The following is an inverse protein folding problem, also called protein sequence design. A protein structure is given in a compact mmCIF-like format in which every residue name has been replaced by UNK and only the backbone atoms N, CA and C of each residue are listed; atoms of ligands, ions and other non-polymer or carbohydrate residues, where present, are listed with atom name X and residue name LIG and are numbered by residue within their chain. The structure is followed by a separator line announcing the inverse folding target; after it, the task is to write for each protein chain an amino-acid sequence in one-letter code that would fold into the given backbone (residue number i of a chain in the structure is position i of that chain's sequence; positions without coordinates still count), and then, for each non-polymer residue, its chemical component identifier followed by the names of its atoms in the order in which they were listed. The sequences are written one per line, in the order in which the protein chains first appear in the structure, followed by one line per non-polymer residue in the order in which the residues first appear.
data_IF_290833264686
#
_entry.id   IF_290833264686
#
_cell.length_a   1.000
_cell.length_b   1.000
_cell.length_c   1.000
_cell.angle_alpha   90.00
_cell.angle_beta   90.00
_cell.angle_gamma   90.00
#
_symmetry.space_group_name_H-M   'P 1'
#
loop_
_entity.id
_entity.type
_entity.pdbx_description
1 polymer ?
#
# COMPACT_ATOMS: atom_id res chain seq x y z
N UNK A 1 -12.94 12.87 -11.53
CA UNK A 1 -11.18 13.02 -10.64
C UNK A 1 -10.37 12.13 -10.90
N UNK A 2 -9.25 13.15 -10.52
CA UNK A 2 -8.01 11.88 -11.21
C UNK A 2 -7.36 11.94 -9.58
N UNK A 3 -6.50 10.64 -9.37
CA UNK A 3 -6.14 9.96 -7.73
C UNK A 3 -4.55 10.38 -8.28
N UNK A 4 -3.78 10.92 -7.30
CA UNK A 4 -2.36 11.20 -7.19
C UNK A 4 -2.10 10.37 -6.17
N UNK A 5 -1.23 9.33 -6.15
CA UNK A 5 -0.68 8.65 -4.85
C UNK A 5 0.64 8.71 -5.28
N UNK A 6 1.22 9.37 -3.46
CA UNK A 6 2.61 9.17 -3.18
C UNK A 6 3.01 8.54 -2.13
N UNK A 7 4.41 8.22 -2.08
CA UNK A 7 4.99 7.22 -1.19
C UNK A 7 4.26 7.41 0.23
N UNK A 8 4.38 8.68 0.77
CA UNK A 8 4.33 8.53 2.42
C UNK A 8 3.49 10.41 2.10
N UNK A 9 2.47 10.58 3.77
CA UNK A 9 1.81 11.17 3.84
C UNK A 9 2.34 12.42 3.78
N UNK A 10 3.73 13.34 3.90
CA UNK A 10 4.27 14.40 3.48
C UNK A 10 4.27 14.97 2.47
N UNK A 11 4.51 14.06 1.79
CA UNK A 11 4.89 14.38 0.25
C UNK A 11 3.35 14.59 -0.18
N UNK A 12 2.42 13.74 0.20
CA UNK A 12 0.98 14.09 -0.50
C UNK A 12 0.44 15.38 0.07
N UNK A 13 0.56 15.93 0.96
CA UNK A 13 0.10 17.26 1.40
C UNK A 13 1.44 18.03 0.25
N UNK A 14 2.32 18.02 0.32
CA UNK A 14 2.38 19.34 -0.46
C UNK A 14 2.05 18.81 -2.10
N UNK A 15 1.90 18.12 -2.29
CA UNK A 15 1.21 17.70 -3.64
C UNK A 15 -0.37 18.30 -3.81
N UNK A 16 -1.18 17.90 -2.72
CA UNK A 16 -2.26 18.82 -2.30
C UNK A 16 -2.15 19.98 -2.25
N UNK A 17 -1.24 20.84 -1.48
CA UNK A 17 -1.42 22.60 -1.62
C UNK A 17 -1.16 22.64 -2.87
N UNK A 18 -0.24 22.23 -3.82
CA UNK A 18 0.45 22.81 -5.59
C UNK A 18 -0.88 22.38 -6.19
N UNK A 19 -1.98 21.63 -6.12
CA UNK A 19 -2.81 20.95 -7.11
C UNK A 19 -4.30 21.21 -6.43
N UNK A 20 -4.44 22.49 -5.22
CA UNK A 20 -5.68 22.68 -4.81
C UNK A 20 -6.53 21.77 -3.79
N UNK A 21 -5.91 20.61 -3.92
CA UNK A 21 -6.53 19.58 -2.90
C UNK A 21 -6.69 19.81 -1.00
N UNK A 22 -7.33 20.65 -0.80
CA UNK A 22 -7.25 21.25 0.63
C UNK A 22 -8.41 20.85 1.59
N UNK A 23 -9.15 19.83 1.37
CA UNK A 23 -10.30 18.78 1.83
C UNK A 23 -9.96 18.41 2.60
N UNK A 24 -9.45 17.81 3.81
CA UNK A 24 -8.72 16.36 4.27
C UNK A 24 -10.02 15.49 4.98
N UNK A 25 -9.66 14.33 3.92
CA UNK A 25 -10.38 12.60 4.28
C UNK A 25 -9.22 12.14 5.25
N UNK A 26 -10.18 11.00 5.61
CA UNK A 26 -9.44 10.31 6.73
C UNK A 26 -8.60 8.65 4.99
N UNK A 27 -7.47 9.51 4.99
CA UNK A 27 -6.54 8.51 3.83
C UNK A 27 -6.02 9.14 2.90
N UNK A 28 -6.63 10.40 2.40
CA UNK A 28 -6.55 10.78 1.49
C UNK A 28 -7.05 12.84 1.64
N UNK A 29 -6.30 13.52 0.64
CA UNK A 29 -6.80 15.13 0.50
C UNK A 29 -7.38 14.98 -0.55
N UNK A 30 -8.86 15.70 -1.06
CA UNK A 30 -9.73 16.55 -2.57
C UNK A 30 -9.71 17.85 -2.18
N UNK A 31 -9.75 18.05 -3.52
CA UNK A 31 -10.30 19.71 -3.90
C UNK A 31 -9.88 19.57 -5.57
N UNK A 32 -10.48 20.60 -6.08
CA UNK A 32 -9.67 21.26 -7.66
C UNK A 32 -9.71 20.05 -8.51
N UNK A 33 -10.75 18.71 -8.36
CA UNK A 33 -10.77 17.46 -9.38
C UNK A 33 -9.47 16.97 -8.63
N UNK A 34 -9.23 16.75 -7.87
CA UNK A 34 -8.11 15.61 -7.45
C UNK A 34 -8.76 14.95 -6.16
N UNK A 35 -8.14 13.63 -6.12
CA UNK A 35 -7.73 12.76 -4.85
C UNK A 35 -6.12 12.59 -4.72
N UNK A 36 -5.65 13.21 -3.85
CA UNK A 36 -4.04 13.07 -3.39
C UNK A 36 -3.93 11.72 -1.63
N UNK A 37 -3.67 10.81 -2.38
CA UNK A 37 -3.70 9.60 -1.29
C UNK A 37 -1.96 9.57 -1.32
N UNK A 38 -1.47 8.58 -0.46
CA UNK A 38 -0.47 8.03 0.00
C UNK A 38 -0.74 6.98 0.37
N UNK A 39 0.93 6.14 0.36
CA UNK A 39 1.12 4.83 0.94
C UNK A 39 1.97 5.06 2.08
N UNK A 40 2.59 3.99 3.41
CA UNK A 40 3.51 3.80 3.83
C UNK A 40 4.50 2.99 3.60
N UNK A 41 5.11 3.61 2.25
CA UNK A 41 5.76 2.44 1.63
C UNK A 41 5.13 1.57 1.32
N UNK A 42 6.06 0.42 1.03
CA UNK A 42 4.71 -0.66 0.47
C UNK A 42 3.81 -1.30 1.57
N UNK A 43 2.16 -1.20 0.76
CA UNK A 43 1.41 -1.66 1.51
C UNK A 43 1.42 -3.04 1.41
N UNK A 44 1.84 -3.60 0.39
CA UNK A 44 1.78 -5.41 0.21
C UNK A 44 3.15 -5.62 0.11
N UNK A 45 3.42 -7.15 0.61
CA UNK A 45 4.45 -7.81 0.36
C UNK A 45 4.49 -9.68 0.18
N UNK A 46 5.56 -10.17 0.18
CA UNK A 46 5.60 -11.16 -0.48
C UNK A 46 4.61 -12.18 0.16
N UNK A 47 3.56 -13.32 0.19
CA UNK A 47 3.37 -14.50 1.28
C UNK A 47 4.49 -14.81 1.82
N UNK A 48 4.41 -15.09 3.37
CA UNK A 48 5.34 -16.18 3.93
C UNK A 48 5.21 -17.41 3.83
N UNK A 49 5.67 -18.33 3.82
CA UNK A 49 5.80 -20.16 4.09
C UNK A 49 4.74 -20.38 4.15
N UNK A 50 3.87 -19.75 5.53
CA UNK A 50 2.53 -20.18 5.76
C UNK A 50 1.21 -19.78 5.00
N UNK A 51 1.28 -19.08 3.96
CA UNK A 51 0.67 -18.70 3.42
C UNK A 51 0.69 -19.48 2.07
N UNK A 52 2.38 -20.27 2.02
CA UNK A 52 1.84 -21.59 0.83
C UNK A 52 1.43 -22.47 1.49
N UNK A 53 1.05 -22.86 2.76
CA UNK A 53 0.57 -23.83 3.08
C UNK A 53 2.07 -24.57 4.05
N UNK A 54 3.01 -24.15 4.12
CA UNK A 54 4.06 -24.48 4.79
C UNK A 54 4.06 -23.67 6.26
N UNK A 55 3.53 -25.12 7.18
CA UNK A 55 3.93 -24.19 8.82
C UNK A 55 5.28 -25.03 9.46
N UNK A 56 5.92 -24.02 9.89
CA UNK A 56 6.72 -24.35 11.10
C UNK A 56 8.01 -24.32 10.24
N UNK A 57 9.49 -24.96 10.70
CA UNK A 57 10.80 -24.86 10.43
C UNK A 57 10.93 -26.38 9.65
N UNK A 58 10.64 -27.05 8.27
CA UNK A 58 11.07 -28.22 8.16
C UNK A 58 12.27 -28.20 7.09
N UNK A 59 12.90 -28.90 7.95
CA UNK A 59 14.52 -29.11 6.63
C UNK A 59 13.99 -29.21 5.22
N UNK A 60 13.48 -30.64 5.37
CA UNK A 60 13.00 -31.21 4.08
C UNK A 60 12.03 -29.92 3.19
N UNK A 61 11.36 -28.91 3.47
CA UNK A 61 10.77 -28.21 2.63
C UNK A 61 11.82 -26.70 2.41
N UNK A 62 13.30 -27.45 2.10
CA UNK A 62 13.91 -26.18 1.55
C UNK A 62 14.54 -26.64 0.85
N UNK A 63 14.92 -25.79 -0.48
CA UNK A 63 14.35 -24.25 -0.40
C UNK A 63 12.91 -24.17 -1.13
N UNK A 64 12.50 -23.53 0.12
CA UNK A 64 10.89 -22.67 -0.38
C UNK A 64 11.22 -21.97 -1.81
N UNK A 65 10.48 -22.78 -3.02
CA UNK A 65 10.12 -21.68 -4.31
C UNK A 65 9.31 -21.92 -4.62
N UNK A 66 8.39 -20.67 -4.58
CA UNK A 66 7.05 -20.25 -4.65
C UNK A 66 6.87 -20.55 -6.39
N UNK A 67 5.80 -21.35 -7.06
CA UNK A 67 5.30 -21.83 -7.99
C UNK A 67 4.98 -20.11 -8.94
N UNK A 68 4.10 -18.97 -7.81
CA UNK A 68 3.72 -18.09 -8.28
C UNK A 68 3.87 -17.40 -6.67
N UNK A 69 4.22 -16.12 -6.98
CA UNK A 69 5.18 -15.12 -5.83
C UNK A 69 3.40 -14.70 -5.37
N UNK A 70 2.45 -15.28 -3.70
CA UNK A 70 1.70 -14.45 -3.42
C UNK A 70 2.13 -12.72 -3.22
N UNK A 71 1.18 -12.42 -3.19
CA UNK A 71 1.13 -11.27 -2.83
C UNK A 71 0.01 -10.37 -1.71
N UNK A 72 0.83 -10.16 -0.39
CA UNK A 72 -0.04 -10.24 0.65
C UNK A 72 -0.33 -8.86 1.59
N UNK A 73 -1.19 -8.23 1.89
CA UNK A 73 -1.26 -7.06 2.52
C UNK A 73 -0.07 -7.32 3.88
N UNK A 74 0.91 -6.03 3.59
CA UNK A 74 1.93 -5.27 4.43
C UNK A 74 1.90 -6.63 5.81
N UNK A 75 2.39 -7.47 6.21
CA UNK A 75 2.26 -8.05 7.87
C UNK A 75 3.78 -7.20 8.61
N UNK A 76 3.22 -7.08 9.86
CA UNK A 76 4.25 -6.97 10.70
C UNK A 76 4.21 -8.08 12.09
N UNK A 77 5.94 -7.99 12.56
CA UNK A 77 6.15 -9.01 13.53
C UNK A 77 5.02 -8.15 14.99
N UNK A 78 4.83 -9.71 15.76
CA UNK A 78 4.25 -9.66 16.87
C UNK A 78 4.74 -10.63 18.01
N UNK A 79 4.58 -10.29 19.26
CA UNK A 79 4.87 -11.20 20.21
C UNK A 79 4.91 -12.81 19.28
N UNK A 80 3.38 -13.23 19.17
CA UNK A 80 3.18 -14.48 18.58
C UNK A 80 3.53 -14.78 16.84
N UNK A 81 4.00 -13.66 16.30
CA UNK A 81 4.75 -14.34 14.84
C UNK A 81 4.07 -13.13 13.97
N UNK A 82 3.41 -12.97 12.57
CA UNK A 82 3.57 -12.19 11.59
C UNK A 82 2.00 -12.27 11.98
N UNK A 83 1.12 -10.71 11.84
CA UNK A 83 -0.29 -10.51 12.07
C UNK A 83 -0.18 -8.78 10.69
N UNK A 84 -1.33 -9.26 9.66
CA UNK A 84 -1.92 -8.38 8.92
C UNK A 84 -1.39 -6.90 9.74
N UNK A 85 -0.54 -5.97 8.81
CA UNK A 85 -0.68 -4.91 9.24
C UNK A 85 -2.04 -4.00 9.26
N UNK A 86 -3.14 -3.70 10.13
CA UNK A 86 -4.13 -2.99 10.07
C UNK A 86 -4.21 -1.60 9.41
N UNK A 87 -2.97 -0.94 9.44
CA UNK A 87 -3.29 0.85 8.83
C UNK A 87 -2.99 0.11 7.64
N UNK A 88 -2.18 -0.85 7.05
CA UNK A 88 -1.89 -1.06 5.29
C UNK A 88 -3.13 -1.36 4.94
N UNK A 89 -3.70 -2.09 5.70
CA UNK A 89 -5.15 -2.80 4.98
C UNK A 89 -6.08 -1.69 4.77
N UNK A 90 -6.00 -0.64 6.24
CA UNK A 90 -6.91 0.52 5.89
C UNK A 90 -6.81 1.30 4.74
N UNK A 91 -5.58 1.43 4.64
CA UNK A 91 -5.22 2.54 3.42
C UNK A 91 -5.32 1.83 2.12
N UNK A 92 -5.09 0.36 1.82
CA UNK A 92 -5.36 -0.02 0.69
C UNK A 92 -6.48 0.02 0.20
N UNK A 93 -7.74 0.10 0.87
CA UNK A 93 -9.43 0.16 1.02
C UNK A 93 -9.42 1.49 0.46
N UNK A 94 -9.34 2.67 1.22
CA UNK A 94 -9.14 3.99 0.72
C UNK A 94 -8.44 3.98 -0.62
N UNK A 95 -7.54 3.44 -1.15
CA UNK A 95 -6.86 3.30 -2.46
C UNK A 95 -7.98 2.95 -3.20
N UNK A 96 -7.97 1.33 -3.06
CA UNK A 96 -9.14 1.01 -3.88
C UNK A 96 -10.48 2.02 -4.11
N UNK A 97 -11.13 2.48 -2.87
CA UNK A 97 -12.06 3.39 -3.35
C UNK A 97 -12.02 4.62 -3.94
N UNK A 98 -10.62 5.31 -4.07
CA UNK A 98 -10.63 6.16 -4.62
C UNK A 98 -10.03 5.92 -6.19
N UNK A 99 -9.45 4.95 -6.32
CA UNK A 99 -9.35 4.54 -7.77
C UNK A 99 -10.74 4.14 -8.83
N UNK A 100 -11.69 3.45 -7.96
CA UNK A 100 -12.71 3.28 -8.17
C UNK A 100 -13.07 4.53 -9.11
N UNK A 101 -13.12 5.68 -8.33
CA UNK A 101 -14.11 6.91 -8.56
C UNK A 101 -13.25 7.62 -9.33
N UNK A 102 -12.12 7.08 -10.30
CA UNK A 102 -11.07 8.85 -10.51
C UNK A 102 -10.87 7.72 -11.73
N UNK A 103 -11.30 8.52 -13.04
CA UNK A 103 -10.66 8.38 -13.95
C UNK A 103 -9.47 8.05 -14.80
N UNK A 104 -8.07 8.99 -13.71
CA UNK A 104 -6.95 8.49 -14.40
C UNK A 104 -6.69 8.41 -13.01
N UNK A 105 -5.28 7.86 -12.86
CA UNK A 105 -3.85 7.59 -11.48
C UNK A 105 -2.59 8.23 -12.32
N UNK A 106 -1.92 8.45 -10.91
CA UNK A 106 -1.17 9.29 -11.19
C UNK A 106 -0.29 8.99 -9.87
N UNK A 107 1.04 8.58 -10.61
CA UNK A 107 1.73 7.82 -9.65
C UNK A 107 3.22 8.69 -8.80
N UNK A 108 2.92 8.86 -7.93
CA UNK A 108 4.00 10.04 -7.71
C UNK A 108 5.24 9.75 -6.65
N UNK A 109 5.31 8.27 -6.32
CA UNK A 109 6.39 7.63 -5.70
C UNK A 109 7.78 8.18 -5.74
N UNK A 110 8.87 8.20 -5.29
CA UNK A 110 9.99 8.39 -5.56
C UNK A 110 10.39 7.88 -6.70
N UNK A 111 11.49 9.05 -7.06
CA UNK A 111 12.06 8.77 -8.86
C UNK A 111 13.07 7.63 -8.55
N UNK A 112 12.69 5.96 -7.94
CA UNK A 112 13.69 4.84 -7.63
C UNK A 112 12.89 3.91 -8.38
N UNK A 113 14.09 2.74 -8.40
CA UNK A 113 13.72 1.19 -8.64
C UNK A 113 12.62 0.99 -7.85
N UNK A 114 12.36 0.93 -6.32
CA UNK A 114 11.09 0.87 -5.65
C UNK A 114 9.96 1.81 -5.92
N UNK A 115 9.79 2.68 -6.53
CA UNK A 115 8.88 3.90 -6.26
C UNK A 115 7.97 3.42 -7.08
#
# INVERSE_FOLDING_TARGET
MKTIIAEKPSVAREIAGLVGASDKKDGYLTGNGYFVTWAFGHLIGLGMPEDYGISGFNKASLPILPNQFLLTVRKVKKEKGYTTDTGALKQLKVIEQLFNRSHSIIVATDAGREG
#
